data_IF_213887457274
#
_entry.id   IF_213887457274
#
_cell.length_a   1.000
_cell.length_b   1.000
_cell.length_c   1.000
_cell.angle_alpha   90.00
_cell.angle_beta   90.00
_cell.angle_gamma   90.00
#
_symmetry.space_group_name_H-M   'P 1'
#
loop_
_entity.id
_entity.type
_entity.pdbx_description
1 polymer ?
#
# COMPACT_ATOMS: atom_id res chain seq x y z
N UNK A 1 16.18 -20.68 -18.37
CA UNK A 1 15.13 -21.60 -18.60
C UNK A 1 14.89 -21.46 -17.13
N UNK A 2 13.42 -21.04 -17.31
CA UNK A 2 12.29 -20.60 -16.24
C UNK A 2 11.46 -21.77 -16.39
N UNK A 3 11.09 -22.05 -14.92
CA UNK A 3 10.13 -22.95 -14.92
C UNK A 3 8.88 -22.29 -14.67
N UNK A 4 7.67 -22.84 -15.58
CA UNK A 4 6.49 -21.94 -15.58
C UNK A 4 5.39 -23.08 -15.04
N UNK A 5 4.41 -22.06 -14.41
CA UNK A 5 2.89 -23.26 -14.14
C UNK A 5 1.76 -22.37 -15.35
N UNK A 6 1.06 -23.22 -16.09
CA UNK A 6 0.04 -22.75 -16.69
C UNK A 6 -1.73 -22.73 -15.71
N UNK A 7 -2.83 -22.29 -16.31
CA UNK A 7 -4.01 -22.48 -15.43
C UNK A 7 -4.69 -23.66 -17.06
N UNK A 8 -5.71 -23.60 -16.20
CA UNK A 8 -6.41 -24.43 -16.85
C UNK A 8 -6.96 -23.79 -18.31
N UNK A 9 -7.21 -22.74 -19.32
CA UNK A 9 -6.76 -21.96 -20.35
C UNK A 9 -5.79 -21.93 -20.65
N UNK A 10 -4.52 -22.34 -20.55
CA UNK A 10 -2.98 -22.43 -21.03
C UNK A 10 -2.38 -21.30 -20.64
N UNK A 11 -2.88 -19.53 -20.00
CA UNK A 11 -2.27 -18.78 -19.35
C UNK A 11 -1.17 -19.24 -18.48
N UNK A 12 0.05 -18.32 -18.53
CA UNK A 12 0.83 -18.08 -17.80
C UNK A 12 0.64 -17.45 -16.33
N UNK A 13 0.52 -18.69 -15.11
CA UNK A 13 0.21 -17.76 -13.73
C UNK A 13 1.36 -17.74 -12.65
N UNK A 14 2.86 -18.26 -13.07
CA UNK A 14 3.74 -18.41 -12.66
C UNK A 14 5.13 -18.73 -13.21
N UNK A 15 6.26 -18.29 -13.05
CA UNK A 15 7.68 -17.88 -13.75
C UNK A 15 8.24 -17.83 -12.96
N UNK A 16 9.40 -19.03 -12.90
CA UNK A 16 10.75 -19.01 -11.80
C UNK A 16 11.54 -19.66 -12.11
N UNK A 17 12.94 -19.02 -12.12
CA UNK A 17 14.20 -20.18 -11.85
C UNK A 17 14.72 -20.72 -11.57
N UNK A 18 13.65 -21.26 -10.58
CA UNK A 18 13.79 -22.31 -9.41
C UNK A 18 12.63 -23.93 -9.85
N UNK A 19 12.73 -24.39 -10.30
CA UNK A 19 11.89 -25.76 -9.92
C UNK A 19 10.89 -26.00 -9.00
N UNK A 20 9.51 -25.68 -8.70
CA UNK A 20 8.44 -25.81 -7.97
C UNK A 20 7.31 -26.97 -8.60
N UNK A 21 6.84 -27.14 -7.32
CA UNK A 21 5.81 -28.98 -7.55
C UNK A 21 4.95 -28.75 -8.18
N UNK A 22 4.40 -27.57 -8.54
CA UNK A 22 3.20 -26.88 -9.44
C UNK A 22 3.65 -26.69 -11.30
N UNK A 23 4.89 -26.90 -11.48
CA UNK A 23 5.77 -26.16 -12.46
C UNK A 23 5.01 -27.32 -13.82
N UNK A 24 3.93 -27.22 -14.40
CA UNK A 24 3.66 -27.71 -15.76
C UNK A 24 4.74 -27.58 -16.85
N UNK A 25 5.58 -26.87 -17.04
CA UNK A 25 6.93 -26.76 -18.25
C UNK A 25 7.86 -25.87 -17.64
N UNK A 26 8.95 -25.84 -18.95
CA UNK A 26 9.97 -24.70 -18.49
C UNK A 26 9.66 -23.86 -20.22
N UNK A 27 10.48 -22.69 -20.45
CA UNK A 27 10.60 -21.87 -21.05
C UNK A 27 11.81 -21.22 -21.07
N UNK A 28 12.27 -20.96 -22.64
CA UNK A 28 13.61 -19.88 -22.42
C UNK A 28 13.74 -19.00 -21.68
N UNK A 29 14.55 -18.09 -21.92
CA UNK A 29 14.37 -17.15 -20.81
C UNK A 29 14.32 -15.29 -21.84
N UNK A 30 14.26 -15.59 -23.15
CA UNK A 30 14.44 -15.44 -24.26
C UNK A 30 12.77 -15.19 -24.80
N UNK A 31 11.88 -16.25 -24.56
CA UNK A 31 10.60 -16.71 -24.78
C UNK A 31 9.79 -15.21 -24.38
N UNK A 32 9.40 -14.67 -25.84
CA UNK A 32 8.52 -13.69 -25.22
C UNK A 32 7.12 -13.52 -24.72
N UNK A 33 6.57 -14.80 -23.69
CA UNK A 33 5.51 -14.98 -22.75
C UNK A 33 6.45 -14.53 -21.47
N UNK A 34 7.82 -14.92 -21.72
CA UNK A 34 8.56 -15.02 -19.96
C UNK A 34 9.10 -13.15 -19.87
N UNK A 35 9.37 -12.89 -21.05
CA UNK A 35 9.58 -11.14 -21.01
C UNK A 35 8.54 -10.47 -20.77
N UNK A 36 6.96 -10.79 -21.30
CA UNK A 36 6.13 -10.06 -21.02
C UNK A 36 5.45 -10.37 -19.63
N UNK A 37 5.65 -11.66 -19.22
CA UNK A 37 5.49 -11.66 -17.78
C UNK A 37 6.08 -10.84 -16.98
N UNK A 38 7.66 -10.40 -16.94
CA UNK A 38 8.39 -9.96 -15.80
C UNK A 38 8.05 -8.62 -16.29
N UNK A 39 8.02 -8.16 -17.27
CA UNK A 39 7.55 -6.79 -17.96
C UNK A 39 5.89 -5.97 -17.07
N UNK A 40 5.45 -7.22 -16.96
CA UNK A 40 4.21 -7.11 -16.49
C UNK A 40 4.32 -6.75 -14.90
N UNK A 41 4.94 -7.69 -14.02
CA UNK A 41 4.98 -7.90 -12.77
C UNK A 41 5.95 -6.56 -12.56
N UNK A 42 6.92 -6.15 -13.15
CA UNK A 42 7.38 -4.58 -13.04
C UNK A 42 6.86 -3.79 -13.13
N UNK A 43 5.77 -3.62 -13.72
CA UNK A 43 4.96 -2.47 -13.57
C UNK A 43 4.02 -2.46 -12.49
N UNK A 44 3.26 -3.88 -12.23
CA UNK A 44 2.87 -4.33 -11.00
C UNK A 44 3.09 -3.69 -9.54
N UNK A 45 4.47 -4.17 -9.68
CA UNK A 45 5.19 -3.20 -8.45
C UNK A 45 5.40 -2.36 -8.25
N UNK A 46 5.81 -1.66 -9.62
CA UNK A 46 5.90 0.14 -9.86
C UNK A 46 4.40 0.48 -9.03
N UNK A 47 3.59 0.33 -9.71
CA UNK A 47 2.19 0.70 -9.33
C UNK A 47 2.25 0.79 -7.98
N UNK A 48 2.11 -0.49 -7.46
CA UNK A 48 1.92 -1.11 -6.14
C UNK A 48 2.93 0.21 -5.34
N UNK A 49 4.29 -0.12 -5.53
CA UNK A 49 5.06 1.00 -4.89
C UNK A 49 4.83 2.48 -5.04
N UNK A 50 3.98 2.91 -5.89
CA UNK A 50 3.55 4.48 -6.25
C UNK A 50 2.08 4.57 -5.04
N UNK A 51 1.44 3.63 -5.14
CA UNK A 51 0.11 3.92 -4.46
C UNK A 51 0.39 3.30 -3.12
N UNK A 52 1.68 2.54 -2.66
CA UNK A 52 2.44 2.95 -1.23
C UNK A 52 2.61 4.61 -0.92
N UNK A 53 3.58 4.85 -1.61
CA UNK A 53 4.38 6.21 -1.80
C UNK A 53 2.87 6.84 -1.75
N UNK A 54 2.06 7.14 -2.32
CA UNK A 54 1.02 8.18 -2.02
C UNK A 54 0.15 7.71 -0.83
N UNK A 55 0.22 6.89 -0.17
CA UNK A 55 -0.38 6.80 1.02
C UNK A 55 0.62 7.26 2.03
N UNK A 56 1.58 7.27 1.85
CA UNK A 56 2.32 7.55 3.11
C UNK A 56 2.92 9.45 2.68
N UNK A 57 2.46 9.72 1.52
CA UNK A 57 2.36 11.34 1.28
C UNK A 57 1.28 12.05 1.67
N UNK A 58 -0.12 11.08 1.59
CA UNK A 58 -1.28 11.92 2.26
C UNK A 58 -1.24 11.97 4.01
N UNK A 59 -0.02 11.28 4.28
CA UNK A 59 0.06 11.45 5.62
C UNK A 59 0.80 12.98 6.18
N UNK A 60 1.83 12.93 5.37
CA UNK A 60 2.58 13.90 4.87
C UNK A 60 1.66 15.40 5.11
N UNK A 61 1.56 15.48 3.95
CA UNK A 61 0.62 16.58 3.48
C UNK A 61 -0.95 16.86 4.76
N UNK A 62 -1.50 15.71 5.46
CA UNK A 62 -2.17 15.51 6.92
C UNK A 62 -1.91 16.56 8.36
N UNK A 63 -0.60 16.22 8.33
CA UNK A 63 0.44 17.02 9.46
C UNK A 63 0.86 17.78 9.14
N UNK A 64 0.88 18.56 7.84
CA UNK A 64 1.55 19.80 7.50
C UNK A 64 0.12 20.53 7.38
N UNK A 65 -0.89 20.22 6.56
CA UNK A 65 -1.85 20.93 6.99
C UNK A 65 -2.32 21.29 8.20
N UNK A 66 -2.48 20.39 9.33
CA UNK A 66 -2.45 20.56 10.77
C UNK A 66 -1.45 21.91 11.17
N UNK A 67 -0.18 21.60 10.85
CA UNK A 67 0.80 22.78 11.23
C UNK A 67 0.45 23.80 10.49
N UNK A 68 0.02 24.42 9.58
CA UNK A 68 -0.65 25.65 9.03
C UNK A 68 -1.27 25.89 9.58
N UNK A 69 -2.96 24.96 9.89
CA UNK A 69 -3.71 25.69 10.84
C UNK A 69 -3.18 25.92 12.04
N UNK A 70 -2.62 25.50 12.53
CA UNK A 70 -2.67 25.70 14.23
C UNK A 70 -1.05 26.73 14.45
N UNK A 71 -0.30 27.30 12.93
CA UNK A 71 0.09 28.52 13.01
C UNK A 71 -0.66 29.55 12.54
N UNK A 72 -2.31 29.21 12.02
CA UNK A 72 -2.85 30.52 11.60
C UNK A 72 -2.76 30.64 10.37
N UNK A 73 -1.90 29.64 9.45
CA UNK A 73 -1.14 30.29 7.76
C UNK A 73 -2.81 30.08 7.32
N UNK A 74 -3.48 29.06 7.32
CA UNK A 74 -4.98 28.48 6.39
C UNK A 74 -5.95 28.43 8.13
N UNK A 75 -6.84 28.91 7.19
CA UNK A 75 -8.40 28.19 8.40
C UNK A 75 -8.91 27.05 7.67
N UNK A 76 -9.08 26.19 8.72
CA UNK A 76 -9.91 24.98 7.58
C UNK A 76 -11.27 24.83 6.76
N UNK A 77 -11.95 25.82 7.14
CA UNK A 77 -13.21 26.75 5.93
C UNK A 77 -12.27 27.03 4.73
N UNK A 78 -11.56 27.47 4.66
CA UNK A 78 -10.36 27.70 3.45
C UNK A 78 -10.62 26.77 2.34
N UNK A 79 -10.83 25.70 2.59
CA UNK A 79 -10.69 24.54 1.74
C UNK A 79 -11.84 23.93 1.22
N UNK A 80 -11.85 23.32 0.08
CA UNK A 80 -13.25 22.94 -0.08
C UNK A 80 -14.11 21.64 0.78
N UNK A 81 -15.23 21.86 0.49
CA UNK A 81 -16.01 21.20 1.88
C UNK A 81 -15.57 19.62 1.23
N UNK A 82 -15.14 18.73 0.32
CA UNK A 82 -14.69 17.90 0.57
C UNK A 82 -13.29 16.97 0.99
N UNK A 83 -12.38 18.42 1.01
CA UNK A 83 -11.12 18.23 2.16
C UNK A 83 -11.59 18.50 3.33
N UNK A 84 -12.56 19.70 4.11
CA UNK A 84 -12.53 19.62 5.29
C UNK A 84 -13.16 17.96 5.47
N UNK A 85 -14.63 17.41 5.20
CA UNK A 85 -14.93 16.62 5.26
C UNK A 85 -13.91 15.24 5.84
N UNK A 86 -13.08 15.12 4.73
CA UNK A 86 -11.76 14.22 4.44
C UNK A 86 -10.73 14.54 5.55
N UNK A 87 -10.43 15.41 6.28
CA UNK A 87 -9.51 16.03 7.10
C UNK A 87 -10.45 15.20 8.40
N UNK A 88 -11.60 15.46 8.81
CA UNK A 88 -12.50 15.33 9.81
C UNK A 88 -12.86 13.65 10.21
N UNK A 89 -12.93 13.11 8.89
CA UNK A 89 -13.04 11.23 9.26
C UNK A 89 -11.66 11.08 9.38
N UNK A 90 -10.91 11.52 8.84
CA UNK A 90 -8.93 11.37 9.24
C UNK A 90 -9.17 11.42 10.85
N UNK A 91 -8.76 12.66 10.99
CA UNK A 91 -8.51 13.08 12.47
C UNK A 91 -9.35 12.14 13.15
N UNK A 92 -10.91 12.21 13.51
CA UNK A 92 -11.80 10.81 14.00
C UNK A 92 -10.72 9.33 13.86
N UNK A 93 -10.10 9.04 12.80
CA UNK A 93 -10.33 7.52 12.45
C UNK A 93 -8.36 7.65 13.61
N UNK A 94 -7.50 8.77 13.71
CA UNK A 94 -6.47 8.56 14.11
C UNK A 94 -6.62 9.10 16.01
N UNK A 95 -7.65 9.38 16.06
CA UNK A 95 -8.12 9.62 17.51
C UNK A 95 -8.85 8.05 18.15
N UNK A 96 -9.33 7.21 17.37
CA UNK A 96 -9.80 6.62 17.92
C UNK A 96 -9.39 5.44 17.80
N UNK A 97 -8.00 4.87 17.04
CA UNK A 97 -7.08 4.53 16.76
C UNK A 97 -5.68 4.29 17.88
N UNK A 98 -6.04 5.77 18.18
CA UNK A 98 -4.79 6.58 19.51
C UNK A 98 -5.03 6.22 20.41
N UNK A 99 -6.81 6.44 20.73
CA UNK A 99 -7.41 6.03 21.96
C UNK A 99 -7.73 4.76 22.27
N UNK A 100 -7.94 3.61 21.26
CA UNK A 100 -7.24 2.59 21.88
C UNK A 100 -6.08 1.65 22.12
N UNK A 101 -4.71 2.16 21.72
CA UNK A 101 -3.60 2.50 21.81
C UNK A 101 -3.59 3.05 23.02
N UNK A 102 -4.20 3.74 23.57
CA UNK A 102 -4.07 4.29 24.85
C UNK A 102 -4.68 3.32 26.08
N UNK A 103 -5.63 2.70 25.55
CA UNK A 103 -6.66 1.98 26.89
C UNK A 103 -6.04 0.41 26.86
N UNK A 104 -5.51 -0.17 25.66
CA UNK A 104 -4.04 -1.08 25.74
C UNK A 104 -2.81 -1.26 26.62
N UNK A 105 -2.57 0.21 27.37
CA UNK A 105 -0.82 1.13 27.42
C UNK A 105 -1.51 0.80 28.97
N UNK A 106 -2.73 1.39 29.24
CA UNK A 106 -2.94 1.58 30.90
C UNK A 106 -3.54 0.25 31.61
N UNK A 107 -3.67 -0.83 31.20
CA UNK A 107 -3.31 -2.43 31.59
C UNK A 107 -2.38 -3.00 31.92
N UNK A 108 -1.06 -2.04 32.07
CA UNK A 108 0.53 -2.75 32.49
C UNK A 108 0.88 -1.88 33.24
N UNK A 109 0.44 -0.61 33.92
CA UNK A 109 0.85 0.03 34.91
C UNK A 109 0.23 0.44 36.42
N UNK A 110 -0.37 -0.68 37.30
CA UNK A 110 -1.01 -1.15 38.37
C UNK A 110 -0.94 -2.35 39.04
N UNK A 111 0.23 -2.48 39.28
CA UNK A 111 0.60 -3.60 40.73
C UNK A 111 1.96 -3.32 41.18
N UNK A 112 1.95 -2.17 42.44
CA UNK A 112 3.11 -1.89 43.05
C UNK A 112 4.02 -1.30 42.72
#
# INVERSE_FOLDING_TARGET
MFYVQRDAQGELIRAEAVAFAESTGTLPADHHEIQAWFANEEAELSLQQLKHSDSEMIRVLEDLIQVLIQKGVINLTDLPVAAQAKLKDRSNARESLGGLSHLINDDETGLI
#
